data_IF_494050547189
#
_entry.id   IF_494050547189
#
_cell.length_a   1.000
_cell.length_b   1.000
_cell.length_c   1.000
_cell.angle_alpha   90.00
_cell.angle_beta   90.00
_cell.angle_gamma   90.00
#
_symmetry.space_group_name_H-M   'P 1'
#
loop_
_entity.id
_entity.type
_entity.pdbx_description
1 polymer ?
#
# COMPACT_ATOMS: atom_id res chain seq x y z
N UNK A 1 -9.17 32.27 18.25
CA UNK A 1 -7.15 32.30 19.05
C UNK A 1 -6.47 31.93 18.07
N UNK A 2 -5.57 32.83 17.76
CA UNK A 2 -4.53 32.28 16.42
C UNK A 2 -4.03 31.02 17.27
N UNK A 3 -3.77 30.32 16.46
CA UNK A 3 -3.00 28.85 17.01
C UNK A 3 -1.42 29.29 16.89
N UNK A 4 -0.18 29.32 17.47
CA UNK A 4 0.83 29.49 17.48
C UNK A 4 1.16 28.55 15.86
N UNK A 5 2.27 29.19 14.93
CA UNK A 5 2.13 28.12 13.76
C UNK A 5 3.42 27.44 14.10
N UNK A 6 3.51 26.28 14.26
CA UNK A 6 4.22 25.44 14.92
C UNK A 6 4.86 24.89 13.19
N UNK A 7 5.98 24.78 13.71
CA UNK A 7 7.25 24.02 12.96
C UNK A 7 6.63 23.20 11.90
N UNK A 8 6.45 23.15 10.88
CA UNK A 8 6.14 22.14 10.20
C UNK A 8 7.19 21.25 9.80
N UNK A 9 7.44 19.88 9.79
CA UNK A 9 7.98 18.91 9.40
C UNK A 9 8.32 18.50 8.12
N UNK A 10 9.49 18.79 7.04
CA UNK A 10 9.44 18.26 5.81
C UNK A 10 9.25 17.83 5.24
N UNK A 11 9.76 16.39 5.26
CA UNK A 11 9.46 14.81 5.12
C UNK A 11 9.64 14.11 5.76
N UNK A 12 9.42 12.84 5.57
CA UNK A 12 9.94 11.47 6.23
C UNK A 12 10.97 11.49 5.06
N UNK A 13 12.24 11.54 5.32
CA UNK A 13 13.60 10.76 4.66
C UNK A 13 13.79 9.77 5.62
N UNK A 14 13.90 8.47 4.01
CA UNK A 14 14.55 7.39 3.93
C UNK A 14 16.18 7.13 3.80
N UNK A 15 16.53 7.04 5.02
CA UNK A 15 18.34 6.62 4.88
C UNK A 15 18.94 6.00 4.43
N UNK A 16 18.40 4.08 5.30
CA UNK A 16 18.44 3.29 4.21
C UNK A 16 17.41 2.42 4.37
N UNK A 17 17.16 1.67 3.49
CA UNK A 17 16.52 0.73 2.83
C UNK A 17 16.91 -0.61 2.00
N UNK A 18 15.90 -1.63 2.96
CA UNK A 18 16.51 -3.34 2.04
C UNK A 18 14.99 -3.73 2.09
N UNK A 19 14.84 -4.60 1.69
CA UNK A 19 13.62 -5.69 1.64
C UNK A 19 13.00 -5.67 3.23
N UNK A 20 13.63 -6.27 4.28
CA UNK A 20 13.55 -6.22 5.37
C UNK A 20 13.81 -5.39 6.53
N UNK A 21 14.57 -4.70 6.11
CA UNK A 21 15.21 -3.19 6.84
C UNK A 21 15.08 -2.22 6.36
N UNK A 22 14.34 -0.91 7.29
CA UNK A 22 14.19 0.60 7.09
C UNK A 22 14.77 1.56 8.04
N UNK A 23 15.11 2.13 7.90
CA UNK A 23 15.91 3.57 8.57
C UNK A 23 15.60 4.92 8.07
N UNK A 24 14.54 5.50 8.91
CA UNK A 24 13.96 6.82 8.56
C UNK A 24 14.28 7.67 9.67
N UNK A 25 14.50 8.71 8.85
CA UNK A 25 14.53 10.00 9.51
C UNK A 25 12.66 10.98 9.55
N UNK A 26 12.83 11.83 10.71
CA UNK A 26 11.71 12.56 10.59
C UNK A 26 11.65 13.71 11.61
N UNK A 27 12.02 15.16 10.70
CA UNK A 27 12.45 16.18 11.40
C UNK A 27 12.00 17.56 10.35
N UNK A 28 12.25 18.61 11.12
CA UNK A 28 12.15 19.33 12.45
C UNK A 28 11.34 18.99 13.20
N UNK A 29 10.92 18.55 14.32
CA UNK A 29 9.94 18.02 15.00
C UNK A 29 9.94 19.57 16.53
N UNK A 30 8.73 19.57 16.66
CA UNK A 30 8.84 20.53 18.00
C UNK A 30 9.30 19.86 19.17
N UNK A 31 9.56 20.30 20.33
CA UNK A 31 10.46 19.35 22.03
C UNK A 31 8.72 18.52 22.47
N UNK A 32 9.34 17.25 22.41
CA UNK A 32 8.10 16.28 22.96
C UNK A 32 7.42 15.55 22.01
N UNK A 33 7.41 15.75 21.26
CA UNK A 33 6.48 14.96 19.66
C UNK A 33 7.59 14.06 19.11
N UNK A 34 8.69 14.05 19.02
CA UNK A 34 9.26 13.04 18.78
C UNK A 34 9.36 11.42 19.68
N UNK A 35 8.89 11.40 20.73
CA UNK A 35 8.97 10.43 21.62
C UNK A 35 7.38 10.22 21.49
N UNK A 36 6.41 10.95 21.14
CA UNK A 36 5.07 10.64 21.48
C UNK A 36 4.72 10.31 20.30
N UNK A 37 5.37 10.40 19.07
CA UNK A 37 5.21 10.03 17.69
C UNK A 37 6.08 8.48 17.24
N UNK A 38 6.74 8.30 17.91
CA UNK A 38 7.68 7.07 17.60
C UNK A 38 7.29 5.92 18.35
N UNK A 39 6.56 6.28 19.72
CA UNK A 39 6.25 5.56 20.67
C UNK A 39 4.58 5.08 19.86
N UNK A 40 3.53 5.72 19.39
CA UNK A 40 2.71 5.18 19.05
C UNK A 40 2.89 4.75 17.86
N UNK A 41 3.61 5.11 16.91
CA UNK A 41 4.20 4.43 15.26
C UNK A 41 4.80 3.03 16.00
N UNK A 42 5.05 2.85 17.23
CA UNK A 42 6.13 1.80 16.98
C UNK A 42 5.03 0.77 17.87
N UNK A 43 4.43 0.92 18.57
CA UNK A 43 3.17 0.55 19.40
C UNK A 43 2.06 -0.64 17.90
N UNK A 44 1.58 0.51 17.14
CA UNK A 44 0.68 0.41 15.90
C UNK A 44 1.88 -0.90 15.21
N UNK A 45 2.88 -0.59 14.97
CA UNK A 45 4.00 -1.41 13.81
C UNK A 45 4.06 -2.89 14.38
N UNK A 46 4.03 -2.77 15.87
CA UNK A 46 4.06 -4.45 16.34
C UNK A 46 2.79 -5.10 16.70
N UNK A 47 2.27 -4.24 16.72
CA UNK A 47 0.62 -4.82 17.25
C UNK A 47 -0.71 -4.82 16.17
N UNK A 48 -0.64 -3.49 15.06
CA UNK A 48 -1.98 -3.69 14.13
C UNK A 48 -1.66 -4.00 12.93
N UNK A 49 -0.58 -4.09 12.32
CA UNK A 49 -0.61 -5.06 11.00
C UNK A 49 -1.21 -5.80 10.91
N UNK A 50 -1.40 -6.32 9.79
CA UNK A 50 -1.77 -7.25 9.11
C UNK A 50 -0.66 -8.46 8.57
N UNK A 51 -1.24 -9.59 8.59
CA UNK A 51 -0.08 -10.80 8.15
C UNK A 51 -0.93 -11.93 8.41
N UNK A 52 -0.20 -13.25 7.73
CA UNK A 52 -0.64 -14.67 7.88
C UNK A 52 -0.11 -15.22 8.34
N UNK A 53 -0.03 -16.61 8.70
CA UNK A 53 0.19 -17.15 10.00
C UNK A 53 -0.91 -18.56 9.54
N UNK A 54 -0.01 -19.90 10.14
CA UNK A 54 -0.98 -21.00 10.25
C UNK A 54 -2.05 -21.06 11.23
N UNK A 55 -3.17 -21.25 11.84
CA UNK A 55 -3.92 -21.42 12.44
C UNK A 55 -4.53 -22.26 12.90
N UNK A 56 -4.46 -23.51 12.20
CA UNK A 56 -4.39 -25.18 12.28
C UNK A 56 -3.88 -26.17 11.80
N UNK A 57 -3.64 -27.43 12.23
CA UNK A 57 -2.58 -27.91 11.77
C UNK A 57 -3.53 -29.75 12.56
N UNK A 58 -3.89 -30.44 10.85
CA UNK A 58 -4.19 -31.55 11.15
C UNK A 58 -3.02 -32.42 10.79
N UNK A 59 -2.57 -33.58 11.52
CA UNK A 59 -1.41 -34.57 10.99
C UNK A 59 -2.49 -35.80 10.74
N UNK A 60 -2.42 -36.98 10.02
CA UNK A 60 -2.77 -38.22 9.86
C UNK A 60 -2.31 -39.02 11.19
N UNK A 61 -3.30 -39.39 11.52
CA UNK A 61 -2.71 -40.30 12.61
C UNK A 61 -1.90 -39.57 14.01
N UNK A 62 -2.61 -38.12 13.76
CA UNK A 62 -2.38 -37.89 15.48
C UNK A 62 -3.70 -37.19 15.81
N UNK A 63 -4.23 -37.53 17.04
CA UNK A 63 -5.26 -37.00 17.76
C UNK A 63 -5.04 -35.59 18.98
N UNK A 64 -3.77 -35.46 19.48
CA UNK A 64 -3.23 -34.27 20.16
C UNK A 64 -1.85 -34.15 20.02
N UNK A 65 -1.53 -32.94 20.26
CA UNK A 65 -0.73 -31.97 20.43
C UNK A 65 0.64 -32.21 21.05
N UNK A 66 0.46 -33.15 21.98
CA UNK A 66 1.54 -34.21 22.72
C UNK A 66 1.98 -35.58 22.21
N UNK A 67 1.32 -35.75 21.11
CA UNK A 67 1.50 -37.10 20.58
C UNK A 67 2.45 -37.19 19.95
N UNK A 68 3.48 -38.51 19.92
CA UNK A 68 4.89 -38.71 18.86
C UNK A 68 4.00 -39.22 17.51
N UNK A 69 5.12 -38.67 16.20
CA UNK A 69 4.87 -39.82 14.89
C UNK A 69 5.81 -40.59 14.95
N UNK A 70 5.41 -42.07 14.47
CA UNK A 70 6.86 -43.10 14.01
C UNK A 70 7.53 -43.00 12.99
N UNK A 71 8.53 -42.62 13.60
CA UNK A 71 9.75 -42.72 12.32
C UNK A 71 10.11 -41.04 12.06
N UNK A 72 9.42 -40.40 13.14
CA UNK A 72 10.16 -38.61 13.03
C UNK A 72 10.78 -38.38 14.42
N UNK A 73 11.62 -37.36 14.26
CA UNK A 73 12.32 -37.29 15.28
C UNK A 73 12.00 -36.56 16.20
N UNK A 74 11.36 -35.37 15.62
CA UNK A 74 9.90 -34.40 17.06
C UNK A 74 9.04 -35.00 17.17
N UNK A 75 8.68 -34.48 18.41
CA UNK A 75 7.53 -34.61 18.89
C UNK A 75 6.41 -33.51 18.36
N UNK A 76 4.97 -33.83 17.93
CA UNK A 76 4.36 -33.10 17.26
C UNK A 76 4.22 -31.70 18.26
N UNK A 77 4.11 -31.28 19.50
CA UNK A 77 4.81 -30.32 19.98
C UNK A 77 5.79 -29.47 19.20
N UNK A 78 6.91 -29.72 19.09
CA UNK A 78 7.91 -29.06 18.16
C UNK A 78 7.81 -29.09 16.79
N UNK A 79 6.54 -29.63 16.20
CA UNK A 79 6.89 -29.76 15.23
C UNK A 79 5.85 -28.28 14.54
N UNK A 80 4.74 -28.43 15.69
CA UNK A 80 3.84 -27.18 16.06
C UNK A 80 4.61 -25.70 16.02
N UNK A 81 5.48 -25.68 16.68
CA UNK A 81 6.46 -24.84 17.08
C UNK A 81 7.48 -24.10 16.56
N UNK A 82 8.07 -25.37 15.47
CA UNK A 82 8.62 -25.14 14.57
C UNK A 82 7.60 -24.14 13.12
N UNK A 83 6.16 -24.77 13.07
CA UNK A 83 4.90 -24.56 12.03
C UNK A 83 4.98 -23.02 12.55
N UNK A 84 5.10 -22.73 13.56
CA UNK A 84 4.78 -21.41 14.11
C UNK A 84 5.70 -20.02 13.74
N UNK A 85 6.87 -20.63 13.45
CA UNK A 85 7.61 -19.80 12.79
C UNK A 85 7.56 -19.77 11.15
N UNK A 86 6.79 -20.08 10.55
CA UNK A 86 6.63 -20.08 9.32
C UNK A 86 6.18 -18.71 8.69
N UNK A 87 6.95 -18.18 7.80
CA UNK A 87 6.29 -16.25 7.60
C UNK A 87 6.15 -17.08 5.80
N UNK A 88 4.79 -15.86 5.84
CA UNK A 88 4.06 -16.64 4.92
C UNK A 88 3.95 -14.73 4.05
N UNK A 89 4.21 -14.64 2.40
CA UNK A 89 3.52 -13.42 1.92
C UNK A 89 2.53 -14.01 0.77
N UNK A 90 1.47 -12.80 0.68
CA UNK A 90 0.37 -13.44 -0.02
C UNK A 90 0.78 -12.85 -1.70
N UNK A 91 0.56 -13.38 -2.50
CA UNK A 91 1.03 -13.37 -3.97
C UNK A 91 0.16 -13.56 -4.71
N UNK A 92 -1.32 -13.48 -4.43
CA UNK A 92 -2.79 -13.39 -4.78
C UNK A 92 -3.53 -11.83 -4.09
N UNK A 93 -4.06 -11.27 -4.55
CA UNK A 93 -4.74 -9.78 -3.85
C UNK A 93 -5.99 -10.42 -3.78
N UNK A 94 -6.42 -9.67 -2.60
CA UNK A 94 -7.91 -10.63 -1.83
C UNK A 94 -7.83 -12.04 -1.21
N UNK A 95 -6.93 -12.77 -1.27
CA UNK A 95 -6.97 -14.27 -0.98
C UNK A 95 -6.96 -13.86 0.96
N UNK A 96 -7.93 -14.26 1.36
CA UNK A 96 -7.71 -14.45 2.92
C UNK A 96 -7.49 -15.41 4.03
N UNK A 97 -7.84 -16.79 2.93
CA UNK A 97 -7.24 -17.89 3.47
C UNK A 97 -7.03 -19.44 2.16
N UNK A 98 -6.20 -20.48 2.90
CA UNK A 98 -5.75 -21.44 2.20
C UNK A 98 -6.21 -22.44 3.34
N UNK A 99 -6.69 -23.39 2.70
CA UNK A 99 -6.13 -24.98 3.32
C UNK A 99 -5.91 -25.58 2.63
N UNK A 100 -4.11 -26.00 3.04
CA UNK A 100 -3.29 -27.00 2.03
C UNK A 100 -3.09 -28.21 2.65
N UNK A 101 -3.16 -29.30 1.71
CA UNK A 101 -2.70 -30.71 2.46
C UNK A 101 -1.48 -31.22 1.76
N UNK A 102 -0.05 -30.45 2.79
CA UNK A 102 1.13 -31.05 2.23
C UNK A 102 1.23 -32.93 2.69
N UNK A 103 1.98 -33.85 1.74
CA UNK A 103 2.42 -34.82 1.70
C UNK A 103 3.76 -35.07 1.33
N UNK A 104 4.58 -35.46 2.21
CA UNK A 104 5.96 -35.44 2.52
C UNK A 104 6.15 -37.11 2.65
N UNK A 105 7.37 -37.59 1.40
CA UNK A 105 7.45 -39.17 1.79
C UNK A 105 8.65 -38.77 0.91
N UNK A 106 10.05 -39.80 0.78
CA UNK A 106 11.39 -40.29 0.66
C UNK A 106 12.53 -39.10 0.35
N UNK A 107 11.96 -37.83 1.68
CA UNK A 107 12.98 -37.32 2.41
C UNK A 107 13.36 -37.68 4.03
N UNK A 108 14.78 -37.01 4.37
CA UNK A 108 14.90 -37.32 5.82
C UNK A 108 14.73 -36.06 6.12
N UNK A 109 14.71 -34.70 5.52
CA UNK A 109 14.19 -33.47 6.74
C UNK A 109 12.67 -32.82 5.43
N UNK A 110 11.64 -32.50 6.37
CA UNK A 110 11.11 -31.31 5.77
C UNK A 110 10.92 -30.25 6.47
N UNK A 111 11.12 -29.25 5.26
CA UNK A 111 11.34 -27.73 5.39
C UNK A 111 10.27 -27.18 5.05
N UNK A 112 10.14 -26.18 5.52
CA UNK A 112 9.08 -24.87 5.03
C UNK A 112 8.84 -24.85 4.12
N UNK A 113 10.00 -25.15 3.11
CA UNK A 113 10.28 -24.83 1.37
C UNK A 113 9.26 -25.32 0.64
N UNK A 114 9.16 -26.82 0.90
CA UNK A 114 7.89 -28.18 0.83
C UNK A 114 6.94 -27.66 0.90
N UNK A 115 6.48 -26.59 1.87
CA UNK A 115 5.29 -26.29 1.94
C UNK A 115 4.56 -25.62 0.39
N UNK A 116 5.47 -24.46 0.30
CA UNK A 116 5.46 -24.26 -1.43
C UNK A 116 4.64 -25.10 -2.59
N UNK A 117 5.11 -26.19 -2.15
CA UNK A 117 4.59 -26.87 -3.34
C UNK A 117 3.39 -27.19 -3.75
N UNK A 118 2.75 -27.40 -2.82
CA UNK A 118 1.04 -27.32 -2.36
C UNK A 118 0.23 -25.68 -2.34
N UNK A 119 0.91 -25.12 -2.54
CA UNK A 119 0.00 -23.76 -1.95
C UNK A 119 -0.14 -23.16 -3.53
N UNK A 120 -1.08 -22.09 -3.68
CA UNK A 120 -1.30 -21.15 -5.04
C UNK A 120 -1.36 -20.07 -4.60
N UNK A 121 -2.01 -19.65 -2.90
CA UNK A 121 -2.04 -18.38 -3.04
C UNK A 121 -0.91 -17.31 -2.32
N UNK A 122 -0.33 -18.08 -1.66
CA UNK A 122 1.05 -17.98 -0.34
C UNK A 122 2.32 -18.38 -1.09
N UNK A 123 3.23 -17.65 -0.52
CA UNK A 123 4.80 -17.90 -0.84
C UNK A 123 5.23 -17.82 0.54
N UNK A 124 6.03 -18.83 0.93
CA UNK A 124 6.77 -19.11 2.41
C UNK A 124 8.53 -18.00 1.68
N UNK A 125 8.60 -17.33 3.11
CA UNK A 125 9.64 -16.23 2.93
C UNK A 125 10.52 -16.67 3.95
N UNK A 126 10.69 -17.98 4.53
CA UNK A 126 11.78 -18.58 5.53
C UNK A 126 11.89 -20.22 4.72
N UNK A 127 12.19 -20.53 3.67
CA UNK A 127 12.00 -22.06 2.90
C UNK A 127 13.22 -23.01 3.72
N UNK A 128 14.33 -22.39 4.09
CA UNK A 128 15.02 -23.04 4.75
C UNK A 128 15.19 -23.63 6.31
N UNK A 129 13.99 -23.25 6.73
CA UNK A 129 13.34 -24.08 7.88
C UNK A 129 13.24 -25.25 8.09
N UNK A 130 13.64 -26.07 8.93
CA UNK A 130 13.43 -27.41 9.08
C UNK A 130 12.29 -27.48 10.14
N UNK A 131 11.21 -27.87 9.43
CA UNK A 131 10.13 -28.19 10.43
C UNK A 131 10.05 -29.54 10.94
N UNK A 132 10.65 -30.74 10.39
CA UNK A 132 10.55 -32.30 11.14
C UNK A 132 11.73 -32.90 10.55
N UNK A 133 12.40 -33.77 11.17
CA UNK A 133 13.21 -34.74 10.83
C UNK A 133 12.77 -36.13 10.58
N UNK A 134 12.54 -37.36 9.47
CA UNK A 134 12.28 -38.64 9.58
C UNK A 134 13.36 -39.16 8.50
N UNK A 135 12.52 -40.48 9.27
CA UNK A 135 13.27 -41.99 8.02
C UNK A 135 12.53 -41.29 6.87
N UNK A 136 13.37 -42.09 5.67
CA UNK A 136 13.12 -41.69 4.43
C UNK A 136 11.71 -42.93 3.60
N UNK A 137 11.31 -43.89 5.06
CA UNK A 137 10.54 -44.58 4.74
C UNK A 137 8.80 -44.02 5.19
N UNK A 138 9.15 -42.84 5.96
CA UNK A 138 8.06 -42.40 6.42
C UNK A 138 7.29 -41.49 5.31
N UNK A 139 5.92 -41.71 5.52
CA UNK A 139 5.28 -41.00 4.43
C UNK A 139 4.45 -40.06 5.66
N UNK A 140 4.42 -38.51 5.50
CA UNK A 140 3.91 -37.92 6.62
C UNK A 140 3.34 -36.61 6.26
N UNK A 141 1.46 -36.97 6.51
CA UNK A 141 0.48 -35.88 5.74
C UNK A 141 0.30 -34.91 6.61
N UNK A 142 -0.26 -34.22 6.71
CA UNK A 142 -0.75 -32.81 6.99
C UNK A 142 -1.88 -32.05 6.22
N UNK A 143 -2.60 -31.40 6.95
CA UNK A 143 -3.57 -30.36 6.82
C UNK A 143 -3.48 -29.29 7.33
N UNK A 144 -3.04 -28.04 6.80
CA UNK A 144 -2.65 -26.51 7.61
C UNK A 144 -3.88 -25.41 7.01
N UNK A 145 -4.38 -25.14 7.79
CA UNK A 145 -4.97 -23.78 7.38
C UNK A 145 -3.91 -22.27 7.37
N UNK A 146 -4.19 -21.66 6.76
CA UNK A 146 -3.19 -20.65 6.80
C UNK A 146 -4.14 -19.61 6.29
N UNK A 147 -4.40 -18.30 7.47
CA UNK A 147 -5.40 -17.16 7.96
C UNK A 147 -4.57 -16.12 7.58
N UNK A 148 -5.41 -14.78 7.28
CA UNK A 148 -5.51 -13.39 7.66
C UNK A 148 -5.49 -13.26 9.04
N UNK A 149 -4.93 -12.35 9.74
CA UNK A 149 -5.06 -12.18 11.51
C UNK A 149 -4.17 -10.89 11.17
N UNK A 150 -4.15 -10.02 12.84
CA UNK A 150 -3.65 -9.30 13.37
C UNK A 150 -2.87 -9.60 14.46
N UNK A 151 -1.64 -9.57 14.67
CA UNK A 151 -0.85 -9.34 15.96
C UNK A 151 -0.48 -10.89 16.01
N UNK A 152 -0.89 -11.31 17.51
CA UNK A 152 -1.20 -12.61 17.95
C UNK A 152 -2.40 -12.92 18.65
N UNK A 153 -2.54 -14.21 18.19
CA UNK A 153 -4.12 -14.75 18.42
C UNK A 153 -3.51 -16.39 19.01
N UNK A 154 -4.56 -16.47 20.06
CA UNK A 154 -4.13 -17.50 20.99
C UNK A 154 -5.32 -19.02 20.37
N UNK A 155 -4.29 -20.27 20.52
CA UNK A 155 -4.87 -21.60 19.93
C UNK A 155 -6.67 -21.69 20.19
N UNK A 156 -6.75 -21.19 21.92
CA UNK A 156 -8.32 -20.68 21.81
C UNK A 156 -9.19 -20.13 20.88
N UNK A 157 -8.86 -18.92 20.44
CA UNK A 157 -9.44 -17.93 19.37
C UNK A 157 -9.24 -18.87 18.21
N UNK A 158 -8.37 -19.71 17.89
CA UNK A 158 -8.65 -20.21 16.46
C UNK A 158 -9.39 -21.25 16.55
N UNK A 159 -9.61 -21.96 17.34
CA UNK A 159 -10.67 -23.20 17.27
C UNK A 159 -12.02 -22.73 16.06
N UNK A 160 -12.36 -23.80 15.69
CA UNK A 160 -13.23 -23.42 14.65
C UNK A 160 -14.06 -24.07 15.47
N UNK A 161 -15.32 -23.41 15.17
CA UNK A 161 -17.18 -23.84 15.86
C UNK A 161 -17.37 -25.25 15.69
N UNK A 162 -17.03 -26.13 14.27
CA UNK A 162 -17.17 -27.15 14.17
C UNK A 162 -15.50 -27.66 14.44
N UNK A 163 -15.50 -28.52 15.03
CA UNK A 163 -14.23 -29.10 15.62
C UNK A 163 -14.37 -30.36 14.93
N UNK A 164 -13.42 -30.50 14.12
CA UNK A 164 -13.05 -31.73 13.53
C UNK A 164 -11.62 -32.63 14.41
N UNK A 165 -12.08 -34.40 15.07
CA UNK A 165 -11.59 -34.83 14.95
C UNK A 165 -9.98 -35.25 14.74
N UNK A 166 -8.89 -35.24 15.55
CA UNK A 166 -7.63 -34.73 15.48
C UNK A 166 -7.21 -33.13 14.80
N UNK A 167 -7.96 -32.34 14.55
CA UNK A 167 -7.85 -30.84 14.69
C UNK A 167 -7.34 -30.17 15.22
N UNK A 168 -5.53 -29.80 15.25
CA UNK A 168 -4.99 -28.84 16.64
C UNK A 168 -5.47 -27.33 16.31
N UNK A 169 -6.04 -26.60 17.09
CA UNK A 169 -5.98 -25.46 16.71
C UNK A 169 -4.49 -24.64 17.13
N UNK A 170 -3.75 -23.97 16.69
CA UNK A 170 -2.30 -23.46 17.29
C UNK A 170 -2.46 -21.49 17.30
N UNK A 171 -1.27 -21.19 18.01
CA UNK A 171 -1.41 -19.87 18.30
C UNK A 171 -0.96 -19.68 16.87
N UNK A 172 -1.18 -18.56 16.63
CA UNK A 172 -0.84 -17.57 15.36
C UNK A 172 -0.23 -16.35 15.74
N UNK A 173 0.88 -15.96 15.06
CA UNK A 173 1.76 -14.69 15.14
C UNK A 173 1.79 -13.61 13.56
N UNK A 174 1.05 -13.69 13.46
CA UNK A 174 0.37 -12.58 12.24
C UNK A 174 1.09 -11.43 11.95
N UNK A 175 1.69 -10.58 13.04
CA UNK A 175 2.61 -9.60 12.75
C UNK A 175 3.73 -9.77 12.02
N UNK A 176 3.96 -8.77 10.93
CA UNK A 176 5.17 -8.87 10.10
C UNK A 176 6.13 -8.37 10.18
N UNK A 177 6.35 -7.28 11.47
CA UNK A 177 7.46 -6.53 12.30
C UNK A 177 8.09 -7.87 13.06
N UNK A 178 9.39 -8.00 12.56
CA UNK A 178 10.33 -8.09 14.07
C UNK A 178 10.96 -7.67 14.71
N UNK A 179 11.50 -6.26 14.42
CA UNK A 179 11.72 -5.34 15.35
C UNK A 179 11.53 -3.82 15.12
N UNK A 180 11.19 -3.10 15.71
CA UNK A 180 11.15 -1.72 15.80
C UNK A 180 11.81 -1.12 17.05
N UNK A 181 12.69 0.11 16.68
CA UNK A 181 13.24 0.95 17.39
C UNK A 181 13.66 2.53 17.20
N UNK A 182 13.30 3.14 18.13
CA UNK A 182 12.79 4.81 17.50
C UNK A 182 14.13 5.35 18.82
N UNK A 183 15.12 6.12 18.44
CA UNK A 183 15.80 7.34 19.05
C UNK A 183 15.43 8.73 18.62
N UNK A 184 15.54 9.57 19.43
CA UNK A 184 15.18 10.88 19.39
C UNK A 184 16.22 11.52 19.73
N UNK A 185 17.00 12.86 18.77
CA UNK A 185 18.11 13.07 18.81
C UNK A 185 18.13 14.88 18.73
N UNK A 186 18.62 15.70 18.98
CA UNK A 186 18.49 17.17 19.11
C UNK A 186 18.50 17.86 17.39
N UNK A 187 18.05 18.31 17.31
CA UNK A 187 17.93 19.10 15.68
C UNK A 187 17.70 20.57 15.60
N UNK A 188 18.80 20.99 14.70
CA UNK A 188 19.09 22.36 15.16
C UNK A 188 18.35 23.24 13.83
N UNK A 189 17.50 24.43 14.26
CA UNK A 189 17.08 24.77 12.43
C UNK A 189 17.34 26.51 13.01
N UNK A 190 18.15 27.12 12.37
CA UNK A 190 18.91 28.18 11.82
C UNK A 190 19.33 28.73 13.38
N UNK A 191 19.25 29.07 14.18
CA UNK A 191 19.52 29.35 15.70
C UNK A 191 18.94 29.07 16.99
N UNK A 192 17.87 28.17 16.54
CA UNK A 192 17.69 27.29 17.82
C UNK A 192 17.89 25.92 17.74
N UNK A 193 18.39 25.08 18.61
CA UNK A 193 18.66 23.63 18.75
C UNK A 193 17.73 23.02 19.42
N UNK A 194 16.76 23.71 19.87
CA UNK A 194 15.98 22.72 20.91
C UNK A 194 14.87 21.62 20.61
N UNK A 195 14.69 22.01 18.24
CA UNK A 195 14.06 20.88 17.91
C UNK A 195 14.77 19.53 17.75
N UNK A 196 14.04 18.19 17.63
CA UNK A 196 13.76 17.20 17.71
C UNK A 196 13.89 16.44 16.19
N UNK A 197 14.85 15.37 16.35
CA UNK A 197 14.43 14.63 15.23
C UNK A 197 14.56 12.87 15.90
N UNK A 198 12.94 12.80 14.98
CA UNK A 198 12.96 10.63 14.99
C UNK A 198 13.86 10.46 14.36
N UNK A 199 14.41 9.67 14.82
CA UNK A 199 15.05 8.34 13.93
C UNK A 199 13.85 6.68 14.51
N UNK A 200 14.19 6.39 13.16
CA UNK A 200 12.91 4.78 13.54
C UNK A 200 13.67 3.67 12.60
N UNK A 201 13.94 2.86 13.29
CA UNK A 201 14.23 1.82 12.11
C UNK A 201 13.32 0.60 12.42
N UNK A 202 12.99 -0.55 11.21
CA UNK A 202 12.16 -1.36 11.35
C UNK A 202 13.10 -2.01 10.67
N UNK A 203 12.34 -3.28 11.30
CA UNK A 203 12.61 -4.57 10.46
C UNK A 203 11.43 -5.83 10.49
N UNK A 204 11.22 -5.80 9.47
CA UNK A 204 10.28 -7.05 8.61
C UNK A 204 10.83 -8.52 8.49
N UNK A 205 9.85 -9.08 8.39
CA UNK A 205 10.02 -10.89 7.69
C UNK A 205 9.80 -11.00 6.29
N UNK A 206 9.50 -9.75 5.67
CA UNK A 206 9.83 -9.24 4.12
C UNK A 206 8.73 -9.77 3.33
N UNK A 207 7.37 -10.00 4.68
CA UNK A 207 5.94 -9.78 4.07
C UNK A 207 5.86 -8.56 3.27
N UNK A 208 5.81 -7.43 4.05
CA UNK A 208 5.56 -6.42 3.67
C UNK A 208 7.07 -5.24 3.13
N UNK A 209 7.34 -4.31 3.00
CA UNK A 209 8.33 -3.64 2.67
C UNK A 209 8.50 -2.63 3.94
N UNK A 210 9.70 -2.21 4.80
CA UNK A 210 9.24 -1.12 5.60
C UNK A 210 8.71 0.22 5.78
N UNK A 211 9.07 0.61 4.71
CA UNK A 211 8.46 1.65 3.59
C UNK A 211 6.59 1.72 3.39
N UNK A 212 6.15 0.72 3.13
CA UNK A 212 4.41 0.47 3.22
C UNK A 212 4.14 0.34 4.94
N UNK A 213 5.09 -0.39 5.63
CA UNK A 213 4.66 -0.77 7.01
C UNK A 213 5.06 0.46 7.27
N UNK A 214 5.54 1.28 7.42
CA UNK A 214 5.17 2.69 8.28
C UNK A 214 4.02 3.30 7.60
N UNK A 215 3.51 3.48 6.18
CA UNK A 215 2.29 4.12 5.76
C UNK A 215 1.14 3.56 6.10
N UNK A 216 1.20 2.09 6.24
CA UNK A 216 -0.12 1.49 7.21
C UNK A 216 -0.25 1.99 8.92
N UNK A 217 1.10 1.56 9.33
CA UNK A 217 1.02 2.30 10.59
C UNK A 217 0.39 3.76 10.51
N UNK A 218 1.10 4.94 9.71
CA UNK A 218 0.44 5.83 9.64
C UNK A 218 -1.10 6.05 9.72
N UNK A 219 -1.59 5.35 8.95
CA UNK A 219 -2.77 5.19 8.47
C UNK A 219 -4.19 4.84 9.17
N UNK A 220 -3.22 3.88 10.45
CA UNK A 220 -3.85 3.08 11.50
C UNK A 220 -3.91 4.57 12.72
N UNK A 221 -3.30 5.11 12.71
CA UNK A 221 -3.00 5.92 13.32
C UNK A 221 -4.01 7.28 13.43
N UNK A 222 -3.83 8.02 12.02
CA UNK A 222 -4.69 8.98 11.68
C UNK A 222 -6.12 8.82 11.72
N UNK A 223 -6.36 7.25 11.01
CA UNK A 223 -7.53 6.95 11.62
C UNK A 223 -8.50 6.74 12.64
N UNK A 224 -7.73 6.47 14.11
CA UNK A 224 -7.97 6.99 15.42
C UNK A 224 -8.13 7.93 16.09
N UNK A 225 -6.93 8.95 15.33
CA UNK A 225 -7.13 10.28 15.76
C UNK A 225 -8.16 11.17 15.05
N UNK A 226 -8.94 10.89 13.88
CA UNK A 226 -9.70 11.20 12.84
C UNK A 226 -10.99 11.85 14.34
N UNK A 227 -11.39 10.56 15.03
CA UNK A 227 -12.59 10.98 15.89
C UNK A 227 -12.41 12.26 16.77
N UNK A 228 -11.34 11.88 17.14
CA UNK A 228 -11.05 13.28 18.16
C UNK A 228 -10.76 14.76 17.22
N UNK A 229 -11.21 15.16 16.12
CA UNK A 229 -11.24 16.01 15.31
C UNK A 229 -12.39 16.22 14.80
N UNK A 230 -12.95 17.73 15.01
CA UNK A 230 -14.02 17.71 14.15
C UNK A 230 -14.03 18.03 12.51
N UNK A 231 -12.82 18.01 11.77
CA UNK A 231 -12.48 18.26 10.83
C UNK A 231 -12.75 16.49 10.15
N UNK A 232 -13.35 16.69 9.11
CA UNK A 232 -12.95 15.36 8.02
C UNK A 232 -11.95 15.28 7.26
N UNK A 233 -10.76 14.62 7.72
CA UNK A 233 -9.77 14.39 7.05
C UNK A 233 -9.93 13.01 6.03
N UNK A 234 -10.46 13.71 4.97
CA UNK A 234 -10.29 12.70 3.97
C UNK A 234 -9.42 12.28 3.94
N UNK A 235 -8.92 10.54 4.23
CA UNK A 235 -7.84 10.35 4.28
C UNK A 235 -8.04 8.99 2.85
N UNK A 236 -7.76 9.75 1.74
CA UNK A 236 -8.18 9.00 0.47
C UNK A 236 -7.43 8.11 0.58
N UNK A 237 -7.95 6.50 0.69
CA UNK A 237 -7.06 5.29 0.46
C UNK A 237 -6.57 5.12 -1.25
N UNK A 238 -5.64 4.57 -1.70
CA UNK A 238 -5.01 4.49 -2.67
C UNK A 238 -5.33 4.84 -3.74
N UNK A 239 -6.83 5.75 -3.76
CA UNK A 239 -6.95 6.57 -5.21
C UNK A 239 -6.53 7.90 -5.16
N UNK A 240 -5.70 8.37 -4.73
CA UNK A 240 -4.46 9.88 -4.77
C UNK A 240 -3.41 9.17 -5.69
N UNK A 241 -3.07 8.07 -5.34
CA UNK A 241 -1.65 7.86 -6.31
C UNK A 241 -2.04 7.62 -7.64
N UNK A 242 -3.21 7.41 -8.16
CA UNK A 242 -4.23 7.47 -9.04
C UNK A 242 -4.18 8.52 -9.54
N UNK A 243 -5.00 9.57 -8.47
CA UNK A 243 -5.71 10.91 -8.67
C UNK A 243 -4.17 12.00 -8.65
N UNK A 244 -2.97 11.89 -7.99
CA UNK A 244 -1.92 12.24 -8.78
C UNK A 244 -1.00 12.38 -10.45
N UNK A 245 -1.30 11.00 -10.82
CA UNK A 245 -1.45 11.53 -11.97
C UNK A 245 -2.64 11.75 -12.85
N UNK A 246 -3.56 11.78 -12.50
CA UNK A 246 -5.22 12.17 -12.52
C UNK A 246 -5.05 13.83 -12.42
N UNK A 247 -4.34 14.10 -11.13
CA UNK A 247 -4.34 15.56 -10.93
C UNK A 247 -3.30 16.53 -11.76
N UNK A 248 -1.78 15.66 -12.47
CA UNK A 248 -1.09 16.51 -13.06
C UNK A 248 -1.77 16.35 -14.60
N UNK A 249 -2.40 15.43 -14.84
CA UNK A 249 -3.23 15.34 -16.06
C UNK A 249 -4.19 16.86 -16.52
N UNK A 250 -5.05 16.75 -15.42
CA UNK A 250 -6.31 17.64 -15.23
C UNK A 250 -5.34 18.87 -15.09
N UNK A 251 -4.34 18.83 -14.39
CA UNK A 251 -3.70 20.36 -14.28
C UNK A 251 -2.95 20.71 -15.34
N UNK A 252 -2.27 20.33 -16.44
CA UNK A 252 -1.97 20.41 -17.76
C UNK A 252 -2.87 20.58 -18.70
N UNK A 253 -3.85 19.73 -18.21
CA UNK A 253 -4.92 20.09 -19.30
C UNK A 253 -5.55 21.58 -18.77
N UNK A 254 -6.01 22.17 -18.03
CA UNK A 254 -6.02 23.19 -17.20
C UNK A 254 -4.93 24.59 -17.64
N UNK A 255 -3.96 24.06 -18.22
CA UNK A 255 -3.07 24.85 -18.34
C UNK A 255 -3.35 25.10 -20.14
N UNK A 256 -3.26 23.99 -20.72
CA UNK A 256 -3.42 23.89 -22.45
C UNK A 256 -4.87 24.95 -22.63
N UNK A 257 -5.75 24.63 -21.30
CA UNK A 257 -7.41 25.10 -22.32
C UNK A 257 -7.22 26.36 -21.91
N UNK A 258 -6.17 26.78 -21.03
CA UNK A 258 -6.33 28.76 -20.45
C UNK A 258 -5.28 29.43 -21.56
N UNK A 259 -4.47 28.68 -22.31
CA UNK A 259 -3.55 29.21 -23.26
C UNK A 259 -4.53 29.95 -24.44
N UNK A 260 -4.28 31.27 -24.45
CA UNK A 260 -4.48 32.10 -25.43
C UNK A 260 -4.61 31.74 -26.89
N UNK A 261 -5.81 32.25 -27.54
CA UNK A 261 -5.27 31.70 -29.30
C UNK A 261 -4.56 32.56 -30.24
N UNK A 262 -4.22 33.62 -29.49
CA UNK A 262 -3.26 34.75 -30.08
C UNK A 262 -1.68 33.97 -29.86
N UNK A 263 -0.82 33.12 -29.41
CA UNK A 263 -0.02 32.76 -28.74
C UNK A 263 0.44 30.88 -29.51
N UNK A 264 -0.49 30.58 -30.14
CA UNK A 264 -0.74 29.63 -30.98
C UNK A 264 -0.39 29.84 -32.53
N UNK A 265 0.00 29.35 -33.22
CA UNK A 265 0.58 29.16 -34.52
C UNK A 265 -0.66 29.17 -35.61
N UNK A 266 -1.59 30.36 -35.58
CA UNK A 266 -3.11 30.09 -36.58
C UNK A 266 -3.09 31.27 -37.21
N UNK A 267 -3.27 30.91 -38.27
CA UNK A 267 -3.54 32.18 -39.76
C UNK A 267 -4.12 33.70 -39.07
N UNK A 268 -3.33 34.84 -39.56
CA UNK A 268 -4.04 36.38 -39.24
C UNK A 268 -5.61 36.02 -39.37
N UNK A 269 -5.77 35.15 -40.46
CA UNK A 269 -7.71 35.22 -40.82
C UNK A 269 -8.27 34.64 -39.72
N UNK A 270 -7.60 32.91 -39.79
CA UNK A 270 -8.56 32.16 -38.82
C UNK A 270 -8.65 33.04 -36.75
N UNK A 271 -7.48 33.96 -36.53
CA UNK A 271 -6.90 34.40 -35.27
C UNK A 271 -8.11 36.02 -35.17
N UNK A 272 -8.39 36.46 -36.16
CA UNK A 272 -9.23 37.60 -36.89
C UNK A 272 -11.06 37.46 -36.79
N UNK A 273 -10.98 36.34 -37.25
CA UNK A 273 -12.48 35.65 -36.78
C UNK A 273 -13.09 35.16 -35.93
N UNK A 274 -12.25 34.46 -35.22
CA UNK A 274 -12.28 33.94 -33.57
C UNK A 274 -12.53 35.36 -32.78
N UNK A 275 -11.19 36.35 -32.96
CA UNK A 275 -11.83 37.24 -31.98
C UNK A 275 -12.97 38.11 -32.24
N UNK A 276 -13.61 38.39 -33.75
CA UNK A 276 -14.30 38.78 -34.13
C UNK A 276 -15.82 37.84 -33.23
N UNK A 277 -16.05 36.82 -32.56
CA UNK A 277 -16.81 35.96 -31.91
C UNK A 277 -16.71 35.69 -30.31
N UNK A 278 -15.68 36.90 -29.95
CA UNK A 278 -15.12 36.45 -28.34
C UNK A 278 -14.77 35.24 -28.32
N UNK A 279 -14.40 34.26 -28.92
CA UNK A 279 -13.39 33.36 -28.34
C UNK A 279 -11.70 33.65 -28.46
N UNK A 280 -11.14 34.17 -26.81
CA UNK A 280 -9.83 34.41 -26.87
C UNK A 280 -8.92 33.15 -26.28
N UNK A 281 -9.79 31.58 -25.57
CA UNK A 281 -8.80 31.01 -25.32
C UNK A 281 -9.34 29.50 -25.94
N UNK A 282 -8.15 28.54 -25.98
CA UNK A 282 -8.39 27.21 -26.52
C UNK A 282 -9.98 26.59 -25.92
N UNK A 283 -10.12 27.19 -24.29
CA UNK A 283 -11.26 26.35 -23.73
C UNK A 283 -12.35 27.08 -24.26
N UNK A 284 -12.42 28.67 -24.76
CA UNK A 284 -13.80 29.03 -25.54
C UNK A 284 -13.90 28.14 -26.78
N UNK A 285 -12.95 27.64 -27.24
CA UNK A 285 -12.97 27.29 -28.70
C UNK A 285 -13.05 25.54 -28.30
N UNK A 286 -12.95 24.32 -27.85
CA UNK A 286 -13.65 23.80 -27.68
C UNK A 286 -14.90 23.42 -27.01
N UNK A 287 -15.54 24.26 -26.74
CA UNK A 287 -17.15 24.26 -26.44
C UNK A 287 -17.85 24.07 -27.35
N UNK A 288 -17.07 24.70 -28.86
CA UNK A 288 -17.96 25.24 -30.02
C UNK A 288 -17.95 23.55 -30.64
N UNK A 289 -18.98 23.40 -31.46
CA UNK A 289 -19.10 22.62 -32.64
C UNK A 289 -18.55 23.10 -34.02
N UNK A 290 -18.46 22.16 -34.68
CA UNK A 290 -17.53 22.20 -35.92
C UNK A 290 -18.71 23.21 -36.84
N UNK A 291 -20.12 22.71 -36.54
CA UNK A 291 -21.42 23.53 -37.40
C UNK A 291 -21.43 24.73 -36.99
N UNK A 292 -21.35 25.35 -35.85
CA UNK A 292 -21.26 26.51 -35.09
C UNK A 292 -19.84 27.55 -35.88
N UNK A 293 -19.14 26.98 -35.90
CA UNK A 293 -17.65 28.04 -36.33
C UNK A 293 -18.05 28.57 -37.57
N UNK A 294 -18.81 27.60 -38.55
CA UNK A 294 -18.79 27.43 -39.70
C UNK A 294 -19.77 29.12 -40.17
N UNK A 295 -20.77 29.32 -39.36
CA UNK A 295 -21.86 30.36 -39.32
C UNK A 295 -21.09 31.45 -38.93
N UNK A 296 -19.69 31.79 -37.95
CA UNK A 296 -19.20 32.89 -38.12
C UNK A 296 -18.86 33.78 -39.04
N UNK A 297 -18.81 34.77 -38.97
CA UNK A 297 -18.84 35.36 -40.46
C UNK A 297 -17.27 35.70 -40.87
N UNK A 298 -17.38 35.60 -42.40
CA UNK A 298 -15.77 35.44 -43.07
C UNK A 298 -15.21 34.18 -42.58
N UNK A 299 -15.62 32.84 -41.44
CA UNK A 299 -15.41 31.58 -41.30
C UNK A 299 -15.46 30.78 -42.52
N UNK A 300 -14.07 30.23 -43.03
CA UNK A 300 -14.25 28.95 -44.00
C UNK A 300 -13.70 28.32 -43.98
N UNK A 301 -13.72 26.86 -44.68
CA UNK A 301 -13.40 25.11 -44.55
C UNK A 301 -11.77 25.45 -44.38
N UNK A 302 -11.31 25.82 -44.94
CA UNK A 302 -9.93 25.89 -44.65
C UNK A 302 -9.61 26.47 -43.30
N UNK A 303 -9.78 27.47 -43.27
CA UNK A 303 -9.63 27.64 -41.36
C UNK A 303 -10.30 26.78 -40.39
N UNK A 304 -11.42 26.04 -40.82
CA UNK A 304 -11.81 25.23 -39.82
C UNK A 304 -11.02 24.19 -39.93
N UNK A 305 -10.28 23.71 -40.90
CA UNK A 305 -9.22 22.33 -41.08
C UNK A 305 -8.13 22.74 -40.78
N UNK A 306 -7.27 24.23 -40.60
CA UNK A 306 -6.35 24.41 -39.82
C UNK A 306 -6.43 24.41 -38.03
N UNK A 307 -7.78 24.53 -37.88
CA UNK A 307 -7.62 24.78 -36.24
C UNK A 307 -8.04 23.11 -36.06
N UNK A 308 -8.99 22.13 -36.82
CA UNK A 308 -8.64 20.65 -36.74
C UNK A 308 -7.62 20.13 -36.14
N UNK A 309 -6.70 20.30 -37.25
CA UNK A 309 -5.32 20.39 -37.23
C UNK A 309 -4.38 20.13 -35.94
N UNK A 310 -5.00 21.45 -35.14
CA UNK A 310 -4.01 21.84 -34.34
C UNK A 310 -5.20 21.26 -33.02
N UNK A 311 -6.24 21.26 -33.01
CA UNK A 311 -6.71 20.58 -32.15
C UNK A 311 -6.22 19.15 -31.32
N UNK A 312 -5.98 18.54 -32.72
CA UNK A 312 -5.75 16.79 -33.23
C UNK A 312 -4.27 16.76 -32.40
N UNK A 313 -3.46 17.73 -33.03
CA UNK A 313 -2.30 17.78 -32.51
C UNK A 313 -1.80 18.25 -30.73
N UNK A 314 -2.83 19.24 -29.96
CA UNK A 314 -2.53 18.88 -28.93
C UNK A 314 -3.94 18.24 -27.90
N UNK A 315 -4.22 17.08 -28.72
CA UNK A 315 -5.28 15.82 -28.35
C UNK A 315 -6.50 16.44 -27.49
N UNK A 316 -6.88 17.59 -28.32
CA UNK A 316 -8.21 17.93 -28.08
C UNK A 316 -8.72 18.04 -29.16
N UNK A 317 -10.58 18.23 -29.03
CA UNK A 317 -11.83 17.59 -29.70
C UNK A 317 -12.51 18.43 -29.83
N UNK A 318 -13.45 18.95 -31.16
CA UNK A 318 -14.76 20.03 -30.91
C UNK A 318 -16.09 19.68 -29.98
N UNK A 319 -16.58 20.50 -28.92
CA UNK A 319 -17.34 19.83 -28.47
C UNK A 319 -17.27 19.72 -27.43
N UNK A 320 -15.76 19.32 -26.53
CA UNK A 320 -15.60 19.01 -25.41
C UNK A 320 -15.73 19.41 -24.18
N UNK A 321 -16.23 18.77 -23.32
CA UNK A 321 -16.90 19.02 -21.71
C UNK A 321 -16.30 19.46 -21.05
N UNK A 322 -15.85 20.57 -21.29
CA UNK A 322 -14.78 21.32 -19.79
C UNK A 322 -15.26 21.56 -18.79
N UNK A 323 -16.63 21.23 -18.36
CA UNK A 323 -16.51 21.36 -17.06
C UNK A 323 -16.44 20.91 -15.97
N UNK A 324 -15.32 19.84 -16.33
CA UNK A 324 -14.42 18.37 -15.39
C UNK A 324 -13.29 19.88 -14.73
N UNK A 325 -12.95 20.90 -15.64
CA UNK A 325 -11.58 21.17 -16.08
C UNK A 325 -11.35 22.74 -14.93
N UNK A 326 -13.41 23.08 -14.50
CA UNK A 326 -13.49 24.23 -13.35
C UNK A 326 -12.42 25.58 -13.69
N UNK A 327 -12.93 25.48 -15.59
CA UNK A 327 -12.19 27.08 -15.74
C UNK A 327 -13.21 28.48 -14.77
N UNK A 328 -12.95 28.54 -13.81
CA UNK A 328 -13.93 29.47 -13.23
C UNK A 328 -13.17 30.55 -13.93
N UNK A 329 -14.06 31.49 -14.41
CA UNK A 329 -14.22 33.33 -14.70
C UNK A 329 -13.33 33.90 -13.83
N UNK A 330 -12.32 34.51 -13.99
CA UNK A 330 -12.04 35.58 -13.17
C UNK A 330 -12.91 36.56 -13.64
#
# INVERSE_FOLDING_TARGET
MAILAFQKPDKVIMIESDDKFGKFEFRPLEPGYGITIGNALRRILLSSLEGYAISTVKIEGVEHEFSTIKGVIEDVTDIILNLKQVRFKNEVEDFESEKVTVTISGQEEFTAGDINKFMTGFRVLNPDLVVCRMEPDVKLQMELTIGKGRGYVPAVENKPVETEFGLIPIDSIYTPIKKVKYGVENFRVEQKTDYEKLVLEITTDGSILPKDALKEAAKILIYHLMLFSDEKITIDSDEKFANEEFDEEVLHMRQLLKTKLVDLDLSVRALNCLKAADVDSLGDLVTYNRNDLLKFRNFGKKSLTELDDLLDNMGLSFGMDISKYKLDKE
#
